data_IF_302295569077
#
_entry.id   IF_302295569077
#
_cell.length_a   1.000
_cell.length_b   1.000
_cell.length_c   1.000
_cell.angle_alpha   90.00
_cell.angle_beta   90.00
_cell.angle_gamma   90.00
#
_symmetry.space_group_name_H-M   'P 1'
#
loop_
_entity.id
_entity.type
_entity.pdbx_description
1 polymer ?
#
# COMPACT_ATOMS: atom_id res chain seq x y z
N UNK A 1 1.84 -30.28 26.74
CA UNK A 1 1.90 -29.94 26.25
C UNK A 1 1.72 -29.87 25.55
N UNK A 2 1.54 -29.41 25.62
CA UNK A 2 1.76 -29.36 25.51
C UNK A 2 1.58 -29.10 24.87
N UNK A 3 1.92 -28.90 25.02
CA UNK A 3 2.13 -28.35 24.51
C UNK A 3 2.21 -27.58 24.09
N UNK A 4 1.99 -27.52 23.89
CA UNK A 4 2.23 -26.84 23.15
C UNK A 4 2.80 -26.83 22.69
N UNK A 5 2.51 -26.98 22.61
CA UNK A 5 2.44 -26.08 22.02
C UNK A 5 2.11 -25.69 21.75
N UNK A 6 1.84 -25.82 21.52
CA UNK A 6 2.27 -24.96 21.38
C UNK A 6 2.33 -24.83 20.93
N UNK A 7 2.27 -24.12 20.63
CA UNK A 7 2.67 -23.54 19.81
C UNK A 7 2.83 -23.35 19.58
N UNK A 8 2.46 -22.83 19.46
CA UNK A 8 2.82 -22.42 19.87
C UNK A 8 2.81 -21.95 19.09
N UNK A 9 2.64 -21.68 19.71
CA UNK A 9 2.63 -21.43 19.37
C UNK A 9 2.66 -21.02 19.23
N UNK A 10 2.92 -20.93 19.13
CA UNK A 10 3.62 -20.69 18.85
C UNK A 10 3.33 -19.87 19.92
N UNK A 11 4.25 -20.20 20.04
CA UNK A 11 4.24 -19.27 20.69
C UNK A 11 3.65 -18.22 20.17
N UNK A 12 2.49 -17.90 20.29
CA UNK A 12 2.41 -16.67 19.41
C UNK A 12 3.69 -15.26 20.25
N UNK A 13 3.42 -14.85 19.10
CA UNK A 13 4.41 -13.41 19.42
C UNK A 13 3.09 -13.32 20.92
N UNK A 14 3.77 -12.66 21.69
CA UNK A 14 3.25 -12.29 23.03
C UNK A 14 2.43 -11.07 22.85
N UNK A 15 1.30 -10.74 23.20
CA UNK A 15 0.14 -9.87 23.06
C UNK A 15 1.26 -8.58 23.22
N UNK A 16 1.39 -7.59 22.44
CA UNK A 16 2.79 -6.11 22.58
C UNK A 16 1.74 -5.70 23.99
N UNK A 17 1.90 -5.20 24.85
CA UNK A 17 1.89 -4.57 25.73
C UNK A 17 1.39 -2.98 25.30
N UNK A 18 1.14 -2.20 26.38
CA UNK A 18 0.42 -0.71 26.16
C UNK A 18 1.61 -0.18 25.50
N UNK A 19 2.61 -0.44 25.63
CA UNK A 19 3.85 0.55 25.40
C UNK A 19 3.99 0.43 24.01
N UNK A 20 3.95 -1.25 23.49
CA UNK A 20 4.22 -1.60 22.40
C UNK A 20 3.02 -0.73 21.53
N UNK A 21 1.97 -1.00 21.89
CA UNK A 21 0.58 -0.57 20.82
C UNK A 21 1.07 1.20 20.69
N UNK A 22 1.47 1.82 21.54
CA UNK A 22 1.60 3.41 21.39
C UNK A 22 2.48 3.49 20.90
N UNK A 23 3.65 2.81 20.73
CA UNK A 23 4.60 3.21 19.83
C UNK A 23 4.52 2.34 18.38
N UNK A 24 3.98 1.76 18.07
CA UNK A 24 3.58 1.07 16.96
C UNK A 24 2.42 2.59 16.47
N UNK A 25 1.71 3.01 17.05
CA UNK A 25 0.85 4.14 16.81
C UNK A 25 1.28 4.92 15.79
N UNK A 26 2.66 5.63 17.22
CA UNK A 26 3.20 6.70 17.12
C UNK A 26 3.81 6.31 15.62
N UNK A 27 4.44 5.39 15.06
CA UNK A 27 5.60 5.13 14.04
C UNK A 27 4.70 4.81 13.16
N UNK A 28 3.19 4.77 12.85
CA UNK A 28 2.50 4.65 11.53
C UNK A 28 2.33 6.05 11.22
N UNK A 29 2.41 7.12 12.52
CA UNK A 29 1.76 8.31 11.93
C UNK A 29 3.06 9.12 11.75
N UNK A 30 4.29 8.65 11.59
CA UNK A 30 5.42 9.50 11.74
C UNK A 30 5.75 9.09 10.24
N UNK A 31 6.06 10.57 9.50
CA UNK A 31 6.53 10.63 8.04
C UNK A 31 8.39 9.67 7.99
N UNK A 32 7.68 9.09 7.00
CA UNK A 32 9.26 7.95 7.15
C UNK A 32 8.78 6.65 7.89
N UNK A 33 7.91 6.52 8.39
CA UNK A 33 7.95 5.55 9.34
C UNK A 33 8.26 4.24 9.40
N UNK A 34 9.21 3.81 10.41
CA UNK A 34 10.03 2.84 10.42
C UNK A 34 8.90 1.35 9.98
N UNK A 35 9.74 0.44 9.08
CA UNK A 35 8.68 -0.40 8.73
C UNK A 35 9.89 -1.57 9.69
N UNK A 36 9.38 -3.10 9.81
CA UNK A 36 9.91 -4.02 10.10
C UNK A 36 10.26 -4.61 9.13
N UNK A 37 11.91 -4.96 9.23
CA UNK A 37 12.30 -5.77 8.33
C UNK A 37 12.04 -6.42 7.39
N UNK A 38 10.98 -7.54 8.36
CA UNK A 38 10.17 -8.68 7.79
C UNK A 38 9.67 -8.47 6.60
N UNK A 39 8.97 -7.02 7.10
CA UNK A 39 7.90 -6.53 6.49
C UNK A 39 8.49 -6.25 4.95
N UNK A 40 9.80 -5.65 4.61
CA UNK A 40 10.14 -5.51 3.60
C UNK A 40 10.44 -6.36 2.67
N UNK A 41 10.86 -7.52 3.13
CA UNK A 41 10.62 -9.03 2.16
C UNK A 41 9.27 -9.50 1.84
N UNK A 42 8.27 -9.20 2.76
CA UNK A 42 6.82 -9.32 2.08
C UNK A 42 6.83 -8.04 1.05
N UNK A 43 6.81 -6.99 1.14
CA UNK A 43 6.20 -5.97 0.51
C UNK A 43 7.24 -6.27 -1.20
N UNK A 44 8.39 -6.63 -0.59
CA UNK A 44 8.93 -7.45 -2.50
C UNK A 44 8.17 -8.30 -2.80
N UNK A 45 7.99 -9.26 -1.84
CA UNK A 45 7.10 -10.65 -2.95
C UNK A 45 5.50 -9.83 -3.36
N UNK A 46 5.09 -9.26 -2.49
CA UNK A 46 3.93 -8.62 -3.11
C UNK A 46 3.84 -7.63 -4.31
N UNK A 47 4.88 -7.28 -4.24
CA UNK A 47 5.11 -6.38 -5.28
C UNK A 47 5.37 -7.02 -6.91
N UNK A 48 6.65 -8.01 -6.48
CA UNK A 48 6.10 -9.04 -7.67
C UNK A 48 4.95 -9.48 -8.20
N UNK A 49 4.17 -9.93 -7.31
CA UNK A 49 3.14 -10.88 -7.57
C UNK A 49 2.08 -9.79 -8.25
N UNK A 50 2.62 -7.87 -7.58
CA UNK A 50 1.67 -7.24 -8.61
C UNK A 50 1.36 -7.08 -10.10
N UNK A 51 3.16 -7.23 -10.22
CA UNK A 51 3.52 -6.94 -11.47
C UNK A 51 3.06 -8.78 -12.66
N UNK A 52 3.40 -9.39 -11.79
CA UNK A 52 2.71 -10.54 -12.78
C UNK A 52 1.03 -10.39 -13.00
N UNK A 53 0.26 -10.14 -11.96
CA UNK A 53 -0.63 -10.13 -12.42
C UNK A 53 -1.16 -9.14 -13.20
N UNK A 54 -0.33 -7.70 -12.89
CA UNK A 54 -0.24 -6.69 -14.05
C UNK A 54 0.24 -7.31 -15.79
N UNK A 55 0.96 -8.34 -15.89
CA UNK A 55 1.28 -8.91 -16.77
C UNK A 55 0.09 -9.52 -17.39
N UNK A 56 -0.83 -10.10 -16.72
CA UNK A 56 -1.67 -11.16 -16.82
C UNK A 56 -3.40 -10.93 -17.04
N UNK A 57 -3.01 -9.21 -16.92
CA UNK A 57 -4.05 -8.52 -17.41
C UNK A 57 -5.50 -9.12 -15.84
N UNK A 58 -4.85 -9.56 -14.70
CA UNK A 58 -5.46 -9.77 -13.88
C UNK A 58 -5.69 -8.65 -12.66
N UNK A 59 -6.62 -7.18 -13.00
CA UNK A 59 -6.78 -6.59 -11.88
C UNK A 59 -6.89 -6.65 -11.02
N UNK A 60 -8.17 -7.50 -10.41
CA UNK A 60 -8.29 -7.80 -9.47
C UNK A 60 -7.38 -8.14 -8.53
N UNK A 61 -6.70 -9.41 -9.29
CA UNK A 61 -5.45 -10.00 -8.09
C UNK A 61 -4.45 -8.72 -7.97
N UNK A 62 -4.14 -7.80 -8.75
CA UNK A 62 -2.86 -6.73 -9.10
C UNK A 62 -3.54 -5.98 -7.42
N UNK A 63 -5.03 -5.64 -7.44
CA UNK A 63 -5.05 -4.98 -6.31
C UNK A 63 -5.27 -5.30 -5.24
N UNK A 64 -5.36 -6.85 -5.24
CA UNK A 64 -5.41 -7.71 -3.70
C UNK A 64 -3.58 -7.45 -3.33
N UNK A 65 -2.76 -7.90 -3.96
CA UNK A 65 -1.85 -7.41 -3.56
C UNK A 65 -1.08 -5.95 -3.05
N UNK A 66 -1.68 -5.04 -4.05
CA UNK A 66 -1.45 -3.45 -3.90
C UNK A 66 -1.78 -3.47 -2.20
N UNK A 67 -3.40 -4.00 -2.49
CA UNK A 67 -3.87 -3.39 -0.75
C UNK A 67 -2.99 -4.38 0.52
N UNK A 68 -2.57 -5.50 -0.01
CA UNK A 68 -1.44 -6.68 0.96
C UNK A 68 0.16 -5.49 1.21
N UNK A 69 0.20 -4.88 0.42
CA UNK A 69 1.20 -3.80 0.63
C UNK A 69 0.83 -3.25 1.54
N UNK A 70 -0.14 -2.04 1.51
CA UNK A 70 -0.48 -0.87 1.87
C UNK A 70 -1.17 -1.45 3.55
N UNK A 71 -1.47 -2.87 3.86
CA UNK A 71 -1.43 -2.97 5.42
C UNK A 71 0.04 -3.26 5.96
N UNK A 72 0.77 -3.42 5.14
CA UNK A 72 1.99 -4.14 5.72
C UNK A 72 2.39 -2.56 5.82
N UNK A 73 2.63 -1.45 5.24
CA UNK A 73 3.02 0.06 4.51
C UNK A 73 1.85 1.22 4.21
N UNK A 74 1.13 1.50 5.62
CA UNK A 74 0.36 2.36 4.80
C UNK A 74 0.63 3.75 4.53
N UNK A 75 1.35 3.77 4.67
CA UNK A 75 2.21 5.27 3.44
C UNK A 75 2.71 5.31 2.45
N UNK A 76 2.83 3.98 1.61
CA UNK A 76 3.49 3.53 0.84
C UNK A 76 2.73 3.99 -0.44
N UNK A 77 3.42 5.41 -0.77
CA UNK A 77 2.62 6.01 -2.06
C UNK A 77 2.80 5.84 -3.50
N UNK A 78 3.77 5.02 -3.26
CA UNK A 78 3.55 4.47 -4.67
C UNK A 78 2.81 3.33 -4.97
N UNK A 79 2.01 2.47 -4.25
CA UNK A 79 1.12 1.82 -3.95
C UNK A 79 0.02 2.30 -4.25
N UNK A 80 -0.15 3.42 -3.55
CA UNK A 80 -1.40 4.07 -3.98
C UNK A 80 -1.46 4.44 -5.46
N UNK A 81 -0.36 4.71 -5.94
CA UNK A 81 -0.51 5.80 -7.34
C UNK A 81 0.01 4.54 -8.30
N UNK A 82 -0.32 2.87 -8.08
CA UNK A 82 -0.59 1.97 -8.92
C UNK A 82 -1.64 1.74 -8.27
N UNK A 83 -2.58 1.66 -7.77
CA UNK A 83 -4.04 1.61 -7.47
C UNK A 83 -4.86 2.84 -8.26
N UNK A 84 -4.53 3.94 -8.33
CA UNK A 84 -5.16 4.84 -9.28
C UNK A 84 -4.64 4.54 -10.31
N UNK A 85 -3.53 4.73 -11.20
CA UNK A 85 -3.58 3.60 -12.15
C UNK A 85 -4.29 2.94 -12.74
N UNK A 86 -4.84 1.80 -11.84
CA UNK A 86 -5.50 0.49 -12.31
C UNK A 86 -6.93 0.84 -12.25
N UNK A 87 -7.41 2.11 -11.74
CA UNK A 87 -8.52 2.69 -11.93
C UNK A 87 -8.82 3.43 -12.62
N UNK A 88 -7.80 4.32 -13.17
CA UNK A 88 -7.45 4.84 -14.24
C UNK A 88 -7.83 4.69 -15.81
N UNK A 89 -6.97 3.87 -15.50
CA UNK A 89 -6.42 2.92 -17.30
C UNK A 89 -6.88 1.49 -17.09
N UNK A 90 -7.47 0.57 -16.38
CA UNK A 90 -8.27 -0.78 -16.38
C UNK A 90 -9.40 -0.99 -16.11
N UNK A 91 -9.72 0.35 -14.92
CA UNK A 91 -10.81 0.04 -14.79
C UNK A 91 -12.03 1.15 -15.29
N UNK A 92 -11.32 2.11 -15.57
CA UNK A 92 -12.22 3.25 -15.97
C UNK A 92 -13.23 3.89 -14.51
N UNK A 93 -12.72 3.82 -13.63
CA UNK A 93 -13.51 4.18 -12.60
C UNK A 93 -12.53 5.71 -11.71
N UNK A 94 -13.10 6.34 -12.49
CA UNK A 94 -11.98 7.77 -12.55
C UNK A 94 -12.70 8.44 -11.00
N UNK A 95 -13.66 8.40 -10.40
CA UNK A 95 -13.89 8.50 -8.98
C UNK A 95 -12.94 7.94 -7.76
N UNK A 96 -12.73 6.72 -8.29
CA UNK A 96 -11.73 6.20 -7.41
C UNK A 96 -10.27 6.25 -7.95
N UNK A 97 -10.09 6.62 -9.32
CA UNK A 97 -8.89 7.13 -9.63
C UNK A 97 -8.54 8.37 -8.97
N UNK A 98 -8.92 8.94 -9.02
CA UNK A 98 -8.91 10.88 -8.50
C UNK A 98 -8.97 10.92 -7.05
N UNK A 99 -9.42 10.04 -6.19
CA UNK A 99 -9.17 9.80 -4.32
C UNK A 99 -8.01 9.19 -4.44
N UNK A 100 -7.57 8.01 -4.92
CA UNK A 100 -6.36 7.32 -5.10
C UNK A 100 -4.96 8.46 -4.96
N UNK A 101 -5.17 9.40 -6.47
CA UNK A 101 -4.07 10.43 -6.87
C UNK A 101 -4.20 11.46 -5.68
N UNK A 102 -5.49 12.13 -5.19
CA UNK A 102 -5.71 13.28 -3.87
C UNK A 102 -4.53 12.35 -3.14
N UNK A 103 -4.54 11.34 -2.77
CA UNK A 103 -4.15 11.06 -1.73
C UNK A 103 -2.55 10.73 -1.83
N UNK A 104 -2.01 10.34 -2.93
CA UNK A 104 -0.42 10.45 -3.29
C UNK A 104 -0.04 11.75 -3.07
N UNK A 105 -1.15 12.47 -3.46
CA UNK A 105 -0.04 14.19 -3.69
C UNK A 105 -0.22 14.82 -2.29
N UNK A 106 -0.90 14.55 -1.13
CA UNK A 106 -1.30 14.84 -0.06
C UNK A 106 -0.54 13.95 0.53
N UNK A 107 0.43 12.89 0.63
CA UNK A 107 1.32 12.28 1.34
C UNK A 107 2.94 12.28 0.48
N UNK A 108 2.80 12.84 -0.75
CA UNK A 108 4.40 12.22 -1.33
C UNK A 108 5.17 13.31 -0.70
N UNK A 109 4.86 14.58 0.32
CA UNK A 109 5.84 15.45 0.73
C UNK A 109 6.83 15.99 0.10
N UNK A 110 7.73 15.95 0.02
CA UNK A 110 9.14 16.48 -1.11
C UNK A 110 9.22 15.17 -2.42
N UNK A 111 8.47 14.89 -1.96
CA UNK A 111 8.83 13.59 -3.35
C UNK A 111 8.15 14.38 -5.33
N UNK A 112 8.57 14.96 -5.39
CA UNK A 112 8.12 15.87 -6.49
C UNK A 112 7.65 15.07 -7.62
N UNK A 113 8.89 13.77 -7.76
CA UNK A 113 8.30 13.20 -9.23
C UNK A 113 7.12 12.32 -9.09
N UNK A 114 6.71 12.15 -7.85
CA UNK A 114 5.68 10.58 -7.63
C UNK A 114 4.40 11.72 -7.43
N UNK A 115 4.62 12.93 -7.43
CA UNK A 115 3.11 13.98 -6.82
C UNK A 115 3.46 14.63 -8.45
N UNK A 116 3.75 14.85 -9.41
CA UNK A 116 3.85 14.94 -10.43
C UNK A 116 3.11 13.81 -11.06
N UNK A 117 3.56 12.88 -11.37
CA UNK A 117 2.96 11.60 -12.17
C UNK A 117 1.45 11.74 -11.54
N UNK A 118 1.19 11.78 -10.16
CA UNK A 118 -0.32 12.17 -9.85
C UNK A 118 -1.36 12.80 -10.33
N UNK A 119 -0.41 14.41 -10.25
CA UNK A 119 -1.18 15.67 -11.07
C UNK A 119 -1.42 14.98 -12.82
N UNK A 120 -0.81 14.53 -13.41
CA UNK A 120 -0.66 14.18 -14.72
C UNK A 120 -1.90 13.19 -15.11
N UNK A 121 -1.63 12.42 -14.27
CA UNK A 121 -2.86 11.56 -14.50
C UNK A 121 -4.23 11.97 -13.95
N UNK A 122 -4.13 12.72 -12.58
CA UNK A 122 -5.60 13.35 -12.59
C UNK A 122 -5.90 14.73 -13.88
N UNK A 123 -4.93 15.47 -14.49
CA UNK A 123 -5.20 15.92 -15.76
C UNK A 123 -5.89 15.31 -17.07
N UNK A 124 -5.56 14.12 -17.31
CA UNK A 124 -5.68 13.16 -18.41
C UNK A 124 -7.24 12.98 -18.09
N UNK A 125 -7.41 12.46 -16.34
CA UNK A 125 -9.05 11.95 -16.24
C UNK A 125 -10.07 13.44 -16.89
N UNK A 126 -9.93 14.80 -16.09
CA UNK A 126 -10.28 15.56 -16.34
C UNK A 126 -10.52 16.16 -17.77
N UNK A 127 -9.36 15.66 -18.60
CA UNK A 127 -9.56 16.02 -19.76
C UNK A 127 -10.28 15.24 -20.74
N UNK A 128 -10.87 13.66 -20.01
CA UNK A 128 -11.58 12.93 -20.84
C UNK A 128 -12.62 13.04 -20.36
N UNK A 129 -13.30 13.73 -19.29
CA UNK A 129 -14.63 14.21 -18.61
C UNK A 129 -15.08 15.86 -18.84
N UNK A 130 -14.37 16.46 -19.72
CA UNK A 130 -14.92 17.94 -20.32
C UNK A 130 -15.11 17.52 -21.51
#
# INVERSE_FOLDING_TARGET
MRQTIRIKRSSPAPQPGMKDRLLNTLLTYLPGAWIDPRNNELITLYRLRYRMAMEEHKYDSAMIFLNKILELDPMNVEAKLCKGDIYHRCLHDYPSAIEQYNKVIRLSGEDETTRTKARAAMSEIMELLS
#
